data_IF_619892227985
#
_entry.id   IF_619892227985
#
_cell.length_a   1.000
_cell.length_b   1.000
_cell.length_c   1.000
_cell.angle_alpha   90.00
_cell.angle_beta   90.00
_cell.angle_gamma   90.00
#
_symmetry.space_group_name_H-M   'P 1'
#
loop_
_entity.id
_entity.type
_entity.pdbx_description
1 polymer ?
#
# COMPACT_ATOMS: atom_id res chain seq x y z
N UNK A 1 -90.98 26.47 -1.71
CA UNK A 1 -90.82 24.99 -1.32
C UNK A 1 -89.03 24.95 -1.89
N UNK A 2 -88.17 24.88 -0.52
CA UNK A 2 -87.23 24.47 -0.94
C UNK A 2 -86.38 23.43 -0.46
N UNK A 3 -85.83 22.81 -1.17
CA UNK A 3 -85.69 21.28 -0.79
C UNK A 3 -84.48 21.28 -0.59
N UNK A 4 -83.58 21.29 1.39
CA UNK A 4 -82.02 21.15 1.73
C UNK A 4 -82.08 19.50 1.03
N UNK A 5 -80.64 19.29 0.44
CA UNK A 5 -80.01 18.27 0.41
C UNK A 5 -79.67 17.48 2.00
N UNK A 6 -80.06 16.41 2.30
CA UNK A 6 -79.15 16.06 3.86
C UNK A 6 -77.51 16.23 3.99
N UNK A 7 -76.74 16.51 4.55
CA UNK A 7 -74.90 16.57 5.04
C UNK A 7 -75.06 15.04 4.43
N UNK A 8 -74.04 14.95 3.54
CA UNK A 8 -73.26 13.29 3.74
C UNK A 8 -72.42 12.46 4.86
N UNK A 9 -73.13 12.22 5.54
CA UNK A 9 -72.35 11.60 7.11
C UNK A 9 -71.13 10.49 6.30
N UNK A 10 -70.05 11.02 6.19
CA UNK A 10 -69.04 10.36 6.02
C UNK A 10 -68.93 9.52 7.20
N UNK A 11 -68.82 8.00 6.95
CA UNK A 11 -69.35 6.90 7.75
C UNK A 11 -67.73 6.59 8.51
N UNK A 12 -67.62 7.11 10.11
CA UNK A 12 -66.61 6.85 11.02
C UNK A 12 -65.23 6.25 10.30
N UNK A 13 -65.77 4.90 9.25
CA UNK A 13 -65.21 3.49 9.41
C UNK A 13 -63.95 4.42 7.97
N UNK A 14 -64.62 5.45 7.41
CA UNK A 14 -63.90 6.02 5.94
C UNK A 14 -62.96 6.62 6.78
N UNK A 15 -63.05 7.37 7.99
CA UNK A 15 -61.65 8.15 8.45
C UNK A 15 -61.12 7.27 8.91
N UNK A 16 -61.29 6.12 9.51
CA UNK A 16 -60.25 5.48 10.36
C UNK A 16 -59.25 4.56 9.62
N UNK A 17 -60.04 4.36 8.31
CA UNK A 17 -59.25 3.37 7.47
C UNK A 17 -58.35 4.53 6.50
N UNK A 18 -58.60 6.20 6.09
CA UNK A 18 -58.00 6.54 5.80
C UNK A 18 -56.86 6.68 6.75
N UNK A 19 -56.94 7.25 8.17
CA UNK A 19 -55.94 7.40 8.95
C UNK A 19 -55.17 6.38 9.20
N UNK A 20 -55.34 5.00 9.16
CA UNK A 20 -54.46 4.16 9.45
C UNK A 20 -53.53 3.71 7.93
N UNK A 21 -54.24 4.10 6.71
CA UNK A 21 -53.10 3.94 5.49
C UNK A 21 -52.51 4.95 5.38
N UNK A 22 -52.90 6.19 5.96
CA UNK A 22 -51.34 7.22 6.10
C UNK A 22 -50.70 6.68 7.35
N UNK A 23 -50.73 6.32 8.48
CA UNK A 23 -49.79 5.93 9.27
C UNK A 23 -49.31 4.45 9.00
N UNK A 24 -49.56 3.29 7.97
CA UNK A 24 -48.85 2.59 7.64
C UNK A 24 -48.06 2.95 6.57
N UNK A 25 -48.38 4.04 5.86
CA UNK A 25 -47.71 4.59 4.47
C UNK A 25 -46.36 5.34 5.18
N UNK A 26 -46.52 5.77 6.38
CA UNK A 26 -45.36 6.69 6.66
C UNK A 26 -44.36 5.99 7.25
N UNK A 27 -45.01 4.66 8.01
CA UNK A 27 -44.44 3.61 8.70
C UNK A 27 -43.21 3.15 7.70
N UNK A 28 -43.77 2.62 6.54
CA UNK A 28 -43.22 2.26 5.46
C UNK A 28 -42.28 3.11 4.83
N UNK A 29 -42.52 4.20 5.21
CA UNK A 29 -41.58 5.27 4.27
C UNK A 29 -40.47 5.56 5.16
N UNK A 30 -40.69 5.45 6.68
CA UNK A 30 -39.87 5.59 7.97
C UNK A 30 -38.82 4.47 7.40
N UNK A 31 -39.17 3.70 7.61
CA UNK A 31 -38.09 2.14 7.62
C UNK A 31 -37.44 2.35 5.99
N UNK A 32 -38.21 2.34 5.32
CA UNK A 32 -37.37 1.94 3.95
C UNK A 32 -36.18 3.79 3.87
N UNK A 33 -36.34 4.90 4.27
CA UNK A 33 -35.44 5.72 4.59
C UNK A 33 -34.37 5.16 5.27
N UNK A 34 -34.76 4.41 6.71
CA UNK A 34 -33.72 3.81 7.23
C UNK A 34 -32.54 2.71 6.77
N UNK A 35 -33.69 1.30 6.26
CA UNK A 35 -32.69 1.05 4.73
C UNK A 35 -31.98 1.14 4.46
N UNK A 36 -32.13 2.42 3.69
CA UNK A 36 -31.54 2.76 2.52
C UNK A 36 -30.14 4.15 3.60
N UNK A 37 -30.62 4.17 4.48
CA UNK A 37 -29.28 5.40 4.93
C UNK A 37 -28.21 4.19 5.60
N UNK A 38 -28.69 3.05 6.15
CA UNK A 38 -27.53 1.94 6.79
C UNK A 38 -27.17 1.19 5.66
N UNK A 39 -27.49 1.26 4.07
CA UNK A 39 -27.03 0.79 3.25
C UNK A 39 -25.79 2.05 2.38
N UNK A 40 -25.98 2.77 2.21
CA UNK A 40 -25.54 3.98 1.92
C UNK A 40 -24.21 4.47 2.79
N UNK A 41 -24.40 4.13 4.34
CA UNK A 41 -23.17 4.01 5.84
C UNK A 41 -22.22 2.80 5.09
N UNK A 42 -22.50 1.74 5.06
CA UNK A 42 -21.90 0.23 4.77
C UNK A 42 -20.82 0.79 3.73
N UNK A 43 -21.68 0.84 2.31
CA UNK A 43 -20.76 1.30 1.21
C UNK A 43 -20.17 2.92 1.49
N UNK A 44 -20.28 3.57 2.01
CA UNK A 44 -19.29 4.65 2.54
C UNK A 44 -18.15 3.65 3.31
N UNK A 45 -18.66 3.06 4.56
CA UNK A 45 -17.49 2.91 5.26
C UNK A 45 -16.33 1.95 4.98
N UNK A 46 -17.11 1.17 3.82
CA UNK A 46 -16.26 0.11 2.84
C UNK A 46 -15.22 0.50 2.36
N UNK A 47 -15.96 1.88 1.58
CA UNK A 47 -14.76 2.96 0.73
C UNK A 47 -14.24 3.77 1.40
N UNK A 48 -14.57 3.98 2.32
CA UNK A 48 -13.46 4.93 3.30
C UNK A 48 -12.33 3.45 3.73
N UNK A 49 -12.51 2.83 4.22
CA UNK A 49 -11.61 2.15 4.59
C UNK A 49 -10.47 1.19 3.49
N UNK A 50 -10.86 1.03 2.10
CA UNK A 50 -10.39 0.99 0.99
C UNK A 50 -9.47 1.90 0.57
N UNK A 51 -10.15 3.03 0.85
CA UNK A 51 -9.17 4.65 0.39
C UNK A 51 -8.13 4.87 1.15
N UNK A 52 -8.49 4.41 2.39
CA UNK A 52 -7.43 4.40 3.42
C UNK A 52 -5.86 3.26 3.32
N UNK A 53 -6.55 2.36 3.31
CA UNK A 53 -5.98 1.15 2.78
C UNK A 53 -4.42 1.24 1.62
N UNK A 54 -5.36 2.07 0.56
CA UNK A 54 -4.54 2.42 -0.59
C UNK A 54 -3.71 3.57 -0.55
N UNK A 55 -4.21 4.45 0.58
CA UNK A 55 -2.63 5.88 1.11
C UNK A 55 -2.05 5.72 1.56
N UNK A 56 -2.21 4.34 2.62
CA UNK A 56 -1.33 3.71 3.20
C UNK A 56 -0.28 2.80 2.78
N UNK A 57 -0.66 2.20 1.62
CA UNK A 57 0.16 1.70 0.61
C UNK A 57 1.17 2.67 -0.60
N UNK A 58 0.60 3.66 -0.86
CA UNK A 58 0.96 4.93 -1.25
C UNK A 58 1.88 5.31 -0.54
N UNK A 59 1.77 5.46 0.69
CA UNK A 59 3.14 6.33 1.48
C UNK A 59 4.17 5.89 1.80
N UNK A 60 3.58 3.97 2.00
CA UNK A 60 4.84 2.91 2.11
C UNK A 60 5.49 3.44 0.83
N UNK A 61 5.45 3.19 -0.02
CA UNK A 61 6.15 3.26 -1.52
C UNK A 61 6.91 4.11 -1.81
N UNK A 62 6.24 5.51 -1.64
CA UNK A 62 7.24 6.75 -1.51
C UNK A 62 8.72 6.96 -0.43
N UNK A 63 7.95 5.98 0.92
CA UNK A 63 9.24 5.86 1.55
C UNK A 63 10.12 4.82 1.34
N UNK A 64 10.08 3.73 0.83
CA UNK A 64 10.53 3.19 -0.06
C UNK A 64 11.55 3.44 -1.31
N UNK A 65 10.77 4.47 -1.68
CA UNK A 65 11.59 5.36 -2.99
C UNK A 65 12.77 5.65 -2.36
N UNK A 66 12.13 6.77 -1.33
CA UNK A 66 13.33 7.75 -0.54
C UNK A 66 14.15 7.07 -0.06
N UNK A 67 13.72 6.10 0.78
CA UNK A 67 15.11 5.56 1.28
C UNK A 67 15.95 4.74 0.16
N UNK A 68 15.53 4.01 -0.82
CA UNK A 68 16.78 3.92 -1.85
C UNK A 68 17.26 4.91 -2.82
N UNK A 69 16.86 5.98 -2.75
CA UNK A 69 17.77 7.41 -3.12
C UNK A 69 18.49 7.83 -2.39
N UNK A 70 18.09 7.58 -1.11
CA UNK A 70 19.65 7.76 -0.34
C UNK A 70 20.86 6.76 -0.06
N UNK A 71 20.26 5.46 -0.44
CA UNK A 71 20.98 4.42 -0.14
C UNK A 71 21.88 4.54 -1.89
N UNK A 72 21.63 4.71 -3.05
CA UNK A 72 22.19 5.09 -4.13
C UNK A 72 22.92 6.26 -3.82
N UNK A 73 22.40 7.58 -2.97
CA UNK A 73 23.58 8.49 -2.59
C UNK A 73 24.51 8.13 -1.96
N UNK A 74 24.77 7.36 -0.95
CA UNK A 74 25.49 6.76 -0.23
C UNK A 74 26.35 6.00 -1.09
N UNK A 75 25.96 4.78 -2.11
CA UNK A 75 26.67 3.99 -2.21
C UNK A 75 27.79 4.85 -3.63
N UNK A 76 27.22 5.84 -4.26
CA UNK A 76 27.82 6.76 -5.35
C UNK A 76 28.95 7.87 -4.32
N UNK A 77 28.78 8.44 -3.66
CA UNK A 77 29.47 9.17 -2.60
C UNK A 77 30.66 8.06 -2.09
N UNK A 78 30.54 6.62 -1.64
CA UNK A 78 31.32 5.63 -1.29
C UNK A 78 32.17 5.57 -2.39
N UNK A 79 31.85 5.23 -3.90
CA UNK A 79 32.68 5.50 -5.16
C UNK A 79 32.43 3.31 -4.95
N UNK A 80 31.15 2.93 -4.80
CA UNK A 80 30.33 1.48 -4.72
C UNK A 80 30.62 0.76 -3.22
N UNK A 81 31.73 1.53 -2.43
CA UNK A 81 32.18 0.98 -0.75
C UNK A 81 31.33 1.69 0.18
N UNK A 82 30.73 1.06 1.16
CA UNK A 82 29.90 1.50 1.75
C UNK A 82 30.11 0.75 3.61
N UNK A 83 31.65 1.13 3.80
CA UNK A 83 31.63 0.25 5.09
C UNK A 83 31.31 0.31 6.14
N UNK A 84 30.73 0.98 6.55
CA UNK A 84 29.61 1.55 7.93
C UNK A 84 28.12 1.41 7.52
N UNK A 85 27.88 0.27 6.23
CA UNK A 85 26.70 0.73 6.20
C UNK A 85 25.41 0.20 7.16
N UNK A 86 26.11 -1.08 8.11
CA UNK A 86 25.26 -1.79 9.18
C UNK A 86 24.40 -0.45 10.18
N UNK A 87 25.66 0.52 10.43
CA UNK A 87 25.55 1.48 11.48
C UNK A 87 24.61 2.72 10.79
N UNK A 88 25.01 3.07 9.58
CA UNK A 88 24.05 4.43 9.06
C UNK A 88 22.88 3.36 8.48
N UNK A 89 22.35 2.63 8.16
CA UNK A 89 21.15 1.88 7.91
C UNK A 89 20.33 1.61 9.30
N UNK A 90 20.67 1.43 10.32
CA UNK A 90 20.39 1.31 11.68
C UNK A 90 19.90 2.89 12.16
N UNK A 91 20.56 3.74 11.80
CA UNK A 91 19.95 4.76 12.24
C UNK A 91 18.95 5.24 11.18
N UNK A 92 19.16 4.90 10.27
CA UNK A 92 18.23 5.31 8.75
C UNK A 92 16.73 4.60 9.34
N UNK A 93 16.88 3.00 9.54
CA UNK A 93 15.64 2.69 9.74
C UNK A 93 14.17 3.30 10.36
N UNK A 94 14.65 3.83 11.18
CA UNK A 94 13.20 4.88 12.43
C UNK A 94 12.92 5.70 11.12
N UNK A 95 13.12 6.25 10.30
CA UNK A 95 12.70 7.24 9.48
C UNK A 95 11.95 7.09 8.49
N UNK A 96 11.70 5.61 7.94
CA UNK A 96 11.61 5.02 7.23
C UNK A 96 10.42 3.52 7.89
N UNK A 97 9.36 4.38 8.65
CA UNK A 97 8.53 3.16 8.77
C UNK A 97 8.00 1.91 8.00
N UNK A 98 7.36 0.77 8.23
CA UNK A 98 7.01 0.11 7.14
C UNK A 98 8.19 -0.87 6.36
N UNK A 99 9.13 -0.35 6.51
CA UNK A 99 10.59 -0.76 5.74
C UNK A 99 11.24 -1.95 7.03
N UNK A 100 10.99 -2.96 6.51
CA UNK A 100 11.55 -4.64 7.34
C UNK A 100 12.68 -4.90 6.52
N UNK A 101 13.86 -4.42 5.43
CA UNK A 101 15.50 -4.77 5.68
C UNK A 101 15.81 -3.53 4.20
N UNK A 102 16.57 -3.02 4.35
CA UNK A 102 17.29 -2.48 3.26
C UNK A 102 18.74 -3.03 3.13
N UNK A 103 18.89 -3.04 2.04
CA UNK A 103 20.56 -3.52 2.07
C UNK A 103 21.29 -3.05 0.33
N UNK A 104 22.00 -3.59 0.19
CA UNK A 104 23.59 -3.26 -1.06
C UNK A 104 23.53 -4.39 -1.83
N UNK A 105 23.56 -4.37 -3.22
CA UNK A 105 23.77 -5.82 -4.13
C UNK A 105 24.77 -5.49 -4.64
N UNK A 106 25.96 -5.59 -4.39
CA UNK A 106 27.04 -5.14 -5.95
C UNK A 106 26.62 -6.36 -7.03
N UNK A 107 27.21 -5.98 -8.06
CA UNK A 107 26.98 -7.20 -9.26
C UNK A 107 25.80 -7.80 -9.23
N UNK A 108 24.51 -7.15 -8.15
CA UNK A 108 22.97 -8.04 -8.18
C UNK A 108 23.07 -8.79 -7.31
N UNK A 109 24.21 -9.56 -6.39
CA UNK A 109 24.41 -10.34 -4.94
C UNK A 109 24.06 -9.31 -3.92
N UNK A 110 23.34 -9.88 -2.98
CA UNK A 110 23.26 -9.23 -1.51
C UNK A 110 24.86 -9.37 -0.48
N UNK A 111 24.89 -8.26 -0.49
CA UNK A 111 26.38 -8.45 0.25
C UNK A 111 25.84 -8.31 1.62
N UNK A 112 25.61 -6.71 1.45
CA UNK A 112 24.85 -5.96 3.29
C UNK A 112 23.58 -5.69 3.33
N UNK A 113 23.36 -6.05 4.56
CA UNK A 113 21.82 -5.93 4.44
C UNK A 113 21.44 -5.02 6.32
N UNK A 114 20.10 -4.68 6.49
CA UNK A 114 20.06 -4.09 7.63
C UNK A 114 18.52 -4.07 7.58
N UNK A 115 17.88 -4.42 9.18
CA UNK A 115 19.09 -4.89 10.20
C UNK A 115 19.30 -6.15 9.91
N UNK A 116 20.52 -6.94 10.05
CA UNK A 116 21.18 -7.86 9.97
C UNK A 116 20.37 -9.67 10.41
N UNK A 117 20.31 -9.03 12.03
CA UNK A 117 19.45 -9.83 12.85
C UNK A 117 17.73 -10.26 11.72
N UNK A 118 17.63 -11.72 11.90
CA UNK A 118 16.15 -12.00 11.04
C UNK A 118 16.67 -11.96 9.39
N UNK A 119 17.25 -11.42 9.26
CA UNK A 119 17.64 -11.21 7.71
C UNK A 119 18.66 -11.76 6.72
N UNK A 120 19.59 -12.82 7.59
CA UNK A 120 20.55 -13.55 7.22
C UNK A 120 20.72 -14.68 6.53
N UNK A 121 20.06 -14.72 5.70
CA UNK A 121 19.47 -15.67 4.68
C UNK A 121 19.39 -15.11 3.11
N UNK A 122 19.04 -13.56 3.43
CA UNK A 122 19.85 -12.69 2.15
C UNK A 122 20.70 -12.46 1.24
N UNK A 123 21.78 -12.92 2.87
CA UNK A 123 23.31 -12.55 2.42
C UNK A 123 23.33 -13.48 1.39
N UNK A 124 24.40 -13.17 0.27
CA UNK A 124 24.57 -13.90 -1.09
C UNK A 124 23.51 -14.60 -1.77
N UNK A 125 22.58 -13.68 -1.68
CA UNK A 125 21.36 -14.14 -2.44
C UNK A 125 21.76 -13.17 -3.43
N UNK A 126 21.36 -14.01 -5.06
CA UNK A 126 21.57 -13.46 -6.18
C UNK A 126 20.32 -13.18 -6.86
N UNK A 127 19.97 -11.82 -6.85
CA UNK A 127 18.81 -10.87 -7.28
C UNK A 127 18.52 -11.37 -9.01
N UNK A 128 19.97 -11.67 -9.60
CA UNK A 128 19.39 -11.40 -11.36
C UNK A 128 19.24 -12.98 -11.86
N UNK A 129 19.83 -13.50 -11.03
CA UNK A 129 19.47 -15.21 -11.31
C UNK A 129 18.32 -16.07 -10.52
N UNK A 130 17.97 -15.14 -9.97
CA UNK A 130 16.69 -15.86 -9.03
C UNK A 130 15.75 -15.66 -9.64
N UNK A 131 14.82 -17.18 -9.91
CA UNK A 131 13.93 -17.97 -11.00
C UNK A 131 12.67 -17.03 -10.56
N UNK A 132 12.53 -16.59 -9.62
CA UNK A 132 11.04 -15.47 -9.41
C UNK A 132 11.07 -14.39 -9.61
N UNK A 133 12.69 -13.50 -9.33
CA UNK A 133 12.56 -12.41 -9.43
C UNK A 133 13.90 -11.77 -10.51
N UNK A 134 14.09 -13.07 -11.19
CA UNK A 134 15.20 -12.43 -12.07
C UNK A 134 15.05 -11.55 -13.39
N UNK A 135 13.71 -11.86 -13.86
CA UNK A 135 12.99 -10.95 -15.13
C UNK A 135 13.06 -9.40 -14.20
N UNK A 136 12.39 -8.95 -13.07
CA UNK A 136 12.22 -8.13 -12.25
C UNK A 136 13.39 -7.26 -11.99
N UNK A 137 14.51 -7.93 -12.13
CA UNK A 137 16.02 -7.34 -11.65
C UNK A 137 16.39 -6.81 -12.72
N UNK A 138 16.37 -7.41 -13.93
CA UNK A 138 16.66 -7.53 -15.39
C UNK A 138 16.26 -6.46 -15.76
N UNK A 139 14.94 -6.35 -15.46
CA UNK A 139 13.91 -4.66 -15.99
C UNK A 139 14.95 -3.08 -15.13
N UNK A 140 14.75 -3.85 -14.17
CA UNK A 140 15.26 -2.77 -13.61
C UNK A 140 16.77 -1.92 -13.66
N UNK A 141 17.41 -2.94 -13.80
CA UNK A 141 19.07 -2.77 -13.98
C UNK A 141 19.19 -2.47 -16.14
N UNK A 142 17.97 -2.82 -16.64
CA UNK A 142 17.66 -2.07 -18.37
C UNK A 142 17.30 -0.79 -18.33
N UNK A 143 16.26 -0.43 -17.64
CA UNK A 143 15.53 0.83 -17.39
C UNK A 143 16.32 1.34 -17.02
N UNK A 144 17.29 1.48 -15.81
CA UNK A 144 17.84 2.61 -14.58
C UNK A 144 16.82 2.83 -13.66
N UNK A 145 15.71 2.51 -13.84
CA UNK A 145 14.62 2.92 -12.93
C UNK A 145 14.29 1.87 -11.51
N UNK A 146 14.17 2.28 -10.35
CA UNK A 146 13.02 1.37 -9.63
C UNK A 146 12.36 0.53 -9.77
N UNK A 147 12.21 -0.62 -9.56
CA UNK A 147 11.43 -1.70 -9.67
C UNK A 147 10.86 -2.30 -8.71
N UNK A 148 9.38 -2.48 -8.51
CA UNK A 148 9.14 -3.21 -7.39
C UNK A 148 8.46 -4.69 -8.05
N UNK A 149 9.12 -5.46 -7.00
CA UNK A 149 9.04 -6.88 -7.27
C UNK A 149 7.73 -7.31 -6.21
N UNK A 150 7.02 -8.12 -6.29
CA UNK A 150 5.42 -8.26 -5.29
C UNK A 150 4.56 -8.30 -5.93
N UNK A 151 3.23 -8.34 -5.02
CA UNK A 151 3.49 -9.36 -3.51
C UNK A 151 3.67 -10.86 -3.61
N UNK A 152 5.12 -10.79 -2.69
CA UNK A 152 5.59 -12.19 -2.86
C UNK A 152 5.85 -12.41 -1.23
N UNK A 153 5.70 -13.94 -1.24
CA UNK A 153 6.96 -14.52 0.14
C UNK A 153 7.93 -14.32 0.51
N UNK A 154 8.53 -13.55 1.24
CA UNK A 154 9.53 -12.69 1.41
C UNK A 154 10.59 -14.53 2.29
N UNK A 155 11.87 -14.21 1.76
CA UNK A 155 12.83 -15.15 2.25
C UNK A 155 12.92 -14.90 3.86
N UNK A 156 12.54 -13.91 4.18
CA UNK A 156 12.69 -13.32 5.73
C UNK A 156 11.51 -13.69 6.33
N UNK A 157 10.52 -14.60 5.52
CA UNK A 157 8.84 -14.65 6.15
C UNK A 157 8.16 -13.19 5.86
N UNK A 158 6.79 -14.06 6.01
CA UNK A 158 5.65 -12.84 5.86
C UNK A 158 5.19 -12.28 4.07
N UNK A 159 4.35 -11.66 3.79
CA UNK A 159 4.02 -10.95 2.67
C UNK A 159 4.40 -9.83 2.54
N UNK A 160 5.34 -9.48 1.40
CA UNK A 160 5.76 -8.26 1.01
C UNK A 160 6.36 -7.72 0.14
N UNK A 161 7.04 -6.65 -0.24
CA UNK A 161 6.96 -5.98 -1.69
C UNK A 161 8.43 -5.76 -1.50
N UNK A 162 9.40 -6.10 -2.31
CA UNK A 162 11.01 -5.65 -2.91
C UNK A 162 11.15 -4.43 -3.34
N UNK A 163 11.64 -3.55 -3.14
CA UNK A 163 11.52 -2.42 -3.85
C UNK A 163 13.27 -1.99 -4.68
N UNK A 164 13.52 -2.16 -5.35
CA UNK A 164 15.12 -2.47 -6.12
C UNK A 164 15.52 -0.70 -7.07
N UNK A 165 16.51 -0.47 -6.84
CA UNK A 165 16.78 0.87 -7.81
C UNK A 165 18.11 0.34 -8.28
N UNK A 166 18.79 0.19 -9.25
CA UNK A 166 19.83 -0.16 -10.21
C UNK A 166 21.18 1.15 -10.11
N UNK A 167 22.38 0.96 -9.28
CA UNK A 167 22.87 1.96 -8.93
C UNK A 167 23.93 1.58 -10.24
N UNK A 168 24.47 2.67 -11.14
CA UNK A 168 25.24 2.88 -12.11
C UNK A 168 26.72 4.00 -11.39
N UNK A 169 27.84 3.21 -11.46
CA UNK A 169 29.14 3.90 -11.03
C UNK A 169 29.80 4.74 -12.79
N UNK A 170 29.98 5.66 -12.57
CA UNK A 170 31.47 6.11 -13.50
C UNK A 170 33.40 5.54 -13.73
N UNK A 171 33.54 5.19 -14.55
CA UNK A 171 35.04 4.78 -14.04
C UNK A 171 35.47 6.18 -14.73
N UNK A 172 37.02 6.02 -14.58
CA UNK A 172 38.16 7.39 -14.78
C UNK A 172 37.89 7.97 -16.27
N UNK A 173 36.97 6.80 -17.52
CA UNK A 173 36.86 7.40 -18.25
C UNK A 173 35.23 7.97 -18.66
N UNK A 174 34.52 7.81 -17.84
CA UNK A 174 33.83 9.04 -17.83
C UNK A 174 32.33 7.39 -18.64
N UNK A 175 32.52 6.06 -18.25
CA UNK A 175 31.70 5.30 -18.76
C UNK A 175 30.86 4.99 -17.43
N UNK A 176 29.57 4.63 -17.65
CA UNK A 176 28.35 4.11 -16.47
C UNK A 176 28.49 2.90 -16.88
N UNK A 177 28.56 1.75 -15.29
CA UNK A 177 29.17 0.99 -15.57
C UNK A 177 28.27 0.40 -14.19
N UNK A 178 27.09 -0.60 -14.55
CA UNK A 178 26.30 -0.99 -13.46
C UNK A 178 27.13 -1.66 -12.00
N UNK A 179 27.03 -1.08 -11.46
CA UNK A 179 27.55 -1.65 -10.26
C UNK A 179 26.87 -2.56 -9.65
N UNK A 180 25.67 -2.36 -9.16
CA UNK A 180 24.41 -3.48 -8.78
C UNK A 180 23.26 -2.74 -8.19
N UNK A 181 22.41 -2.54 -7.17
CA UNK A 181 21.53 -2.62 -6.27
C UNK A 181 21.32 -2.19 -5.17
N UNK A 182 20.59 -1.13 -4.68
CA UNK A 182 20.55 -0.77 -3.55
C UNK A 182 18.56 -1.86 -3.29
N UNK A 183 18.31 -2.05 -2.28
CA UNK A 183 16.53 -2.70 -2.10
C UNK A 183 16.69 -1.93 -0.88
N UNK A 184 15.15 -2.29 -0.80
CA UNK A 184 14.13 -2.11 0.36
C UNK A 184 13.08 -3.05 0.30
N UNK A 185 12.85 -3.82 1.00
CA UNK A 185 11.65 -5.12 1.78
C UNK A 185 10.86 -4.48 2.54
N UNK A 186 9.47 -4.35 2.47
CA UNK A 186 8.28 -3.91 3.15
C UNK A 186 7.35 -5.04 3.56
N UNK A 187 6.98 -4.94 4.43
CA UNK A 187 5.83 -6.19 4.37
C UNK A 187 4.69 -5.91 4.26
N UNK A 188 3.66 -6.04 3.87
CA UNK A 188 2.39 -5.80 3.19
C UNK A 188 1.89 -5.18 4.89
N UNK A 189 1.85 -6.36 5.83
CA UNK A 189 0.82 -6.47 6.94
C UNK A 189 1.36 -5.28 8.19
N UNK A 190 2.66 -4.95 7.89
CA UNK A 190 3.35 -3.38 8.73
C UNK A 190 2.83 -2.64 7.94
N UNK A 191 3.22 -2.30 6.77
CA UNK A 191 2.16 -1.10 6.13
C UNK A 191 0.60 -0.68 6.14
N UNK A 192 0.10 -1.76 6.48
CA UNK A 192 -1.45 -1.58 6.11
C UNK A 192 -1.97 -1.83 7.92
N UNK A 193 -0.79 -1.86 8.54
CA UNK A 193 -1.32 -1.76 10.13
C UNK A 193 -1.51 -0.23 10.64
N UNK A 194 -0.97 1.14 9.56
CA UNK A 194 -0.37 2.03 9.65
C UNK A 194 -1.35 3.10 9.16
#
# INVERSE_FOLDING_TARGET
MSSAAPPSTRSPLAAFAAVFLLAAACAGALVWTLERQERAQQRTQAADVAGDHVQALQRAIELALSANNTLVALVRQGHGNVPQFEEIGMQMLPFYPGIAAMGLSPGGVVQQVVPRAGNENLLGFDQLNDPRQGAESARARESGLLTLAGPMELMQGGLGVVGRQPVYLEDDLGRRNFWGFTYVTIRLPEVLAT
#
